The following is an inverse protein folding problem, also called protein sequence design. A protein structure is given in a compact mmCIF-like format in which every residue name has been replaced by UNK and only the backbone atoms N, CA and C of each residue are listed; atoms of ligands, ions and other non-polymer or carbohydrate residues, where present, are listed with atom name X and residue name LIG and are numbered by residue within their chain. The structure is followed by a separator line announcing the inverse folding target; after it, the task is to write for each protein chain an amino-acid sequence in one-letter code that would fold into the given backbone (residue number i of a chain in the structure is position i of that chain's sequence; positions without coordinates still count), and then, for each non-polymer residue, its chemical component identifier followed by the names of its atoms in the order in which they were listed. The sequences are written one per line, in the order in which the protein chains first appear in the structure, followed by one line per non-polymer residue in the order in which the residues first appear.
data_IF_018342525509
#
_entry.id   IF_018342525509
#
_cell.length_a   1.000
_cell.length_b   1.000
_cell.length_c   1.000
_cell.angle_alpha   90.00
_cell.angle_beta   90.00
_cell.angle_gamma   90.00
#
_symmetry.space_group_name_H-M   'P 1'
#
loop_
_entity.id
_entity.type
_entity.pdbx_description
1 polymer ?
#
# COMPACT_ATOMS: atom_id res chain seq x y z
N UNK A 1 7.35 3.40 -24.43
CA UNK A 1 6.23 3.79 -23.62
C UNK A 1 6.61 4.41 -22.63
N UNK A 2 6.67 5.82 -22.09
CA UNK A 2 7.15 6.87 -21.42
C UNK A 2 7.28 7.02 -19.94
N UNK A 3 8.19 7.18 -19.25
CA UNK A 3 7.85 7.03 -17.85
C UNK A 3 7.04 8.37 -16.67
N UNK A 4 6.16 9.06 -18.19
CA UNK A 4 5.28 9.86 -17.63
C UNK A 4 3.78 9.47 -17.33
N UNK A 5 3.46 8.02 -17.87
CA UNK A 5 2.42 7.54 -17.82
C UNK A 5 2.58 6.73 -16.42
N UNK A 6 3.60 6.35 -15.99
CA UNK A 6 4.23 5.61 -15.11
C UNK A 6 3.30 6.58 -13.33
N UNK A 7 4.24 7.91 -13.90
CA UNK A 7 4.18 8.73 -12.52
C UNK A 7 2.80 9.22 -12.47
N UNK A 8 1.59 9.05 -13.18
CA UNK A 8 0.71 9.88 -12.95
C UNK A 8 -0.44 8.51 -12.45
N UNK A 9 -0.16 7.23 -13.01
CA UNK A 9 -0.86 6.29 -11.87
C UNK A 9 -0.71 5.91 -10.74
N UNK A 10 0.60 6.22 -10.42
CA UNK A 10 1.20 6.44 -8.90
C UNK A 10 0.53 7.14 -7.88
N UNK A 11 0.75 8.83 -8.70
CA UNK A 11 0.14 9.76 -7.79
C UNK A 11 -1.63 9.62 -7.98
N UNK A 12 -2.12 9.31 -8.87
CA UNK A 12 -3.65 8.53 -8.83
C UNK A 12 -4.08 7.95 -7.87
N UNK A 13 -3.70 6.47 -7.43
CA UNK A 13 -3.53 5.64 -6.38
C UNK A 13 -3.27 6.53 -5.72
N UNK A 14 -2.34 7.32 -5.21
CA UNK A 14 -1.87 7.29 -3.91
C UNK A 14 -3.16 8.92 -3.27
N UNK A 15 -3.72 9.21 -4.60
CA UNK A 15 -5.02 10.36 -4.41
C UNK A 15 -6.06 9.43 -3.80
N UNK A 16 -6.20 8.48 -4.40
CA UNK A 16 -7.36 6.97 -4.21
C UNK A 16 -7.15 6.78 -2.83
N UNK A 17 -6.06 6.53 -1.94
CA UNK A 17 -6.02 6.01 -1.05
C UNK A 17 -6.08 6.55 -0.02
N UNK A 18 -5.25 8.00 -0.11
CA UNK A 18 -5.88 9.11 0.53
C UNK A 18 -6.86 10.05 0.91
N UNK A 19 -7.66 9.62 -0.21
CA UNK A 19 -9.41 10.26 0.35
C UNK A 19 -9.94 9.33 0.96
N UNK A 20 -9.50 8.17 1.30
CA UNK A 20 -10.27 7.15 2.60
C UNK A 20 -9.66 7.47 4.13
N UNK A 21 -8.57 8.59 3.88
CA UNK A 21 -8.47 8.38 5.39
C UNK A 21 -9.22 9.69 5.72
N UNK A 22 -9.04 9.47 6.88
CA UNK A 22 -9.85 10.11 7.74
C UNK A 22 -9.34 11.44 8.25
N UNK A 23 -9.76 13.08 8.06
CA UNK A 23 -8.90 14.18 8.77
C UNK A 23 -8.77 14.12 10.26
N UNK A 24 -8.16 14.42 10.91
CA UNK A 24 -7.55 14.77 11.89
C UNK A 24 -8.55 16.45 12.78
N UNK A 25 -9.56 16.02 13.50
CA UNK A 25 -10.64 17.02 14.23
C UNK A 25 -9.44 17.74 14.99
N UNK A 26 -9.89 18.96 15.09
CA UNK A 26 -9.70 19.98 15.35
C UNK A 26 -7.90 20.35 15.41
N UNK A 27 -7.39 20.06 14.39
CA UNK A 27 -5.88 20.55 13.68
C UNK A 27 -6.11 21.40 12.76
N UNK A 28 -5.18 22.90 12.49
CA UNK A 28 -4.61 23.47 11.29
C UNK A 28 -4.32 22.53 10.17
N UNK A 29 -4.02 21.90 10.39
CA UNK A 29 -2.87 21.05 9.41
C UNK A 29 -4.07 19.74 8.95
N UNK A 30 -5.10 19.68 9.25
CA UNK A 30 -6.21 18.46 8.76
C UNK A 30 -5.99 18.18 7.24
N UNK A 31 -5.44 18.76 6.39
CA UNK A 31 -4.80 18.51 5.04
C UNK A 31 -3.83 17.91 4.81
N UNK A 32 -2.89 18.05 5.91
CA UNK A 32 -1.47 17.30 6.05
C UNK A 32 -1.32 16.13 6.21
N UNK A 33 -1.86 15.83 7.75
CA UNK A 33 -1.84 15.22 8.49
C UNK A 33 -3.64 14.79 8.46
N UNK A 34 -3.63 13.15 8.27
CA UNK A 34 -4.98 12.38 8.48
C UNK A 34 -4.52 10.74 9.34
N UNK A 35 -5.70 10.52 9.44
CA UNK A 35 -5.43 9.23 10.01
C UNK A 35 -6.04 7.93 9.21
N UNK A 36 -5.27 7.23 9.54
CA UNK A 36 -5.50 5.86 8.70
C UNK A 36 -6.82 4.77 9.21
N UNK A 37 -7.02 3.85 8.44
CA UNK A 37 -8.08 3.00 8.94
C UNK A 37 -8.06 2.66 10.54
N UNK A 38 -6.66 2.12 11.03
CA UNK A 38 -6.35 1.93 12.36
C UNK A 38 -6.07 3.20 13.03
N UNK A 39 -6.65 4.48 12.85
CA UNK A 39 -6.68 5.67 13.94
C UNK A 39 -4.94 6.03 13.59
N UNK A 40 -3.96 5.32 13.03
CA UNK A 40 -2.59 6.12 13.56
C UNK A 40 -2.78 7.46 12.38
N UNK A 41 -1.34 8.21 12.44
CA UNK A 41 -1.68 9.52 12.08
C UNK A 41 -0.44 9.30 11.18
N UNK A 42 -1.03 9.69 10.41
CA UNK A 42 0.21 9.68 8.61
C UNK A 42 0.07 11.08 7.58
N UNK A 43 1.02 11.60 7.05
CA UNK A 43 1.53 12.54 6.67
C UNK A 43 1.62 12.97 4.78
N UNK A 44 0.72 13.12 4.18
CA UNK A 44 0.35 13.00 2.55
C UNK A 44 2.15 13.22 2.01
N UNK A 45 3.02 13.98 2.69
CA UNK A 45 4.35 14.09 2.26
C UNK A 45 5.16 13.12 2.91
N UNK A 46 4.96 12.50 4.03
CA UNK A 46 6.04 11.34 4.24
C UNK A 46 5.74 9.71 3.42
N UNK A 47 4.98 9.88 2.22
CA UNK A 47 5.08 8.77 1.57
C UNK A 47 6.51 7.72 1.64
N UNK A 48 6.31 6.43 1.63
CA UNK A 48 7.28 5.58 1.81
C UNK A 48 8.23 5.83 2.63
N UNK A 49 8.07 6.93 3.86
CA UNK A 49 9.30 7.15 5.06
C UNK A 49 8.89 6.60 5.62
N UNK A 50 9.73 5.64 5.63
CA UNK A 50 9.87 4.17 7.06
C UNK A 50 10.49 5.22 8.14
N UNK A 51 11.38 6.25 7.72
CA UNK A 51 11.60 6.79 8.74
C UNK A 51 11.13 7.72 9.31
N UNK A 52 10.29 8.05 8.97
CA UNK A 52 9.55 9.39 9.60
C UNK A 52 8.32 8.67 10.51
N UNK A 53 7.95 9.31 11.67
CA UNK A 53 7.36 8.64 12.50
C UNK A 53 5.34 8.78 12.36
N UNK A 54 5.32 9.56 10.60
CA UNK A 54 4.12 10.10 10.13
C UNK A 54 3.97 9.14 8.58
N UNK A 55 5.08 8.32 8.47
CA UNK A 55 5.22 8.03 7.43
C UNK A 55 3.88 6.76 7.06
N UNK A 56 3.85 6.61 5.66
CA UNK A 56 2.82 5.82 4.93
C UNK A 56 2.99 5.37 3.45
N UNK A 57 2.60 3.96 3.45
CA UNK A 57 2.54 3.31 2.73
C UNK A 57 1.06 2.61 1.77
N UNK A 58 0.85 2.70 0.23
CA UNK A 58 -0.18 1.73 -0.03
C UNK A 58 -0.22 0.43 0.57
N UNK A 59 -1.10 0.15 0.58
CA UNK A 59 -1.96 -1.28 1.23
C UNK A 59 -3.43 -1.53 0.43
N UNK A 60 -3.04 -2.80 0.32
CA UNK A 60 -4.44 -3.76 -0.26
C UNK A 60 -5.04 -3.83 0.63
N UNK A 61 -6.63 -3.51 1.00
CA UNK A 61 -7.21 -3.97 1.48
C UNK A 61 -7.68 -5.58 1.61
N UNK A 62 -7.84 -5.83 0.08
CA UNK A 62 -8.03 -7.16 0.50
C UNK A 62 -6.98 -7.99 -0.50
N UNK A 63 -5.86 -8.43 -0.36
CA UNK A 63 -4.97 -9.42 -0.87
C UNK A 63 -5.69 -10.25 -2.58
N UNK A 64 -4.71 -9.86 -3.42
CA UNK A 64 -5.73 -10.82 -4.67
C UNK A 64 -6.07 -12.32 -4.56
N UNK A 65 -5.16 -12.64 -3.86
CA UNK A 65 -5.40 -13.85 -3.33
C UNK A 65 -6.30 -14.76 -2.52
N UNK A 66 -7.16 -13.93 -2.27
CA UNK A 66 -8.02 -13.53 -1.34
C UNK A 66 -9.53 -12.89 -2.34
N UNK A 67 -9.36 -12.91 -3.59
CA UNK A 67 -10.26 -12.56 -4.41
C UNK A 67 -10.17 -10.64 -3.91
N UNK A 68 -9.31 -9.85 -3.66
CA UNK A 68 -8.89 -8.76 -3.84
C UNK A 68 -8.81 -8.35 -5.13
N UNK A 69 -9.28 -6.71 -5.65
CA UNK A 69 -8.92 -6.64 -6.85
C UNK A 69 -7.48 -5.29 -6.70
N UNK A 70 -7.11 -5.23 -8.30
CA UNK A 70 -5.76 -4.12 -8.17
C UNK A 70 -6.54 -2.83 -8.37
N UNK A 71 -8.01 -2.78 -8.23
CA UNK A 71 -8.54 -1.61 -8.38
C UNK A 71 -8.15 -0.30 -7.34
N UNK A 72 -8.44 0.84 -7.64
CA UNK A 72 -8.07 1.98 -6.91
C UNK A 72 -9.02 1.61 -5.73
N UNK A 73 -10.10 1.29 -5.58
CA UNK A 73 -10.90 1.09 -4.44
C UNK A 73 -10.93 0.38 -3.50
N UNK A 74 -9.65 -0.93 -4.08
CA UNK A 74 -8.96 -1.96 -2.56
C UNK A 74 -7.56 -1.72 -1.98
N UNK A 75 -7.31 0.02 -2.39
CA UNK A 75 -6.08 0.56 -2.26
C UNK A 75 -7.00 1.52 -0.86
N UNK A 76 -5.45 1.47 0.37
CA UNK A 76 -6.06 2.23 1.76
C UNK A 76 -4.61 2.64 1.93
N UNK A 77 -4.58 3.89 1.88
CA UNK A 77 -3.09 4.49 2.93
C UNK A 77 -3.03 4.20 4.21
N UNK A 78 -2.12 3.47 4.84
CA UNK A 78 -1.76 2.77 6.32
C UNK A 78 -0.63 3.31 6.32
N UNK A 79 0.01 3.38 7.54
CA UNK A 79 0.68 3.63 8.69
C UNK A 79 2.03 2.44 8.21
N UNK A 80 3.48 2.87 8.03
CA UNK A 80 4.19 2.01 7.41
C UNK A 80 4.66 1.07 8.75
N UNK A 81 4.52 1.55 9.73
CA UNK A 81 4.82 0.22 11.12
C UNK A 81 3.60 -0.98 10.81
N UNK A 82 2.22 -0.60 10.79
CA UNK A 82 0.98 -0.76 10.39
C UNK A 82 1.57 -2.47 9.63
N UNK A 83 1.47 -1.16 8.54
CA UNK A 83 1.81 -2.35 6.76
C UNK A 83 2.96 -3.56 7.31
N UNK A 84 4.16 -2.84 7.84
CA UNK A 84 5.45 -3.44 8.11
C UNK A 84 5.03 -4.94 8.57
N UNK A 85 4.02 -4.90 9.70
CA UNK A 85 3.70 -5.90 10.91
C UNK A 85 2.14 -6.76 10.16
N UNK A 86 1.69 -6.02 9.23
CA UNK A 86 0.78 -6.94 8.04
C UNK A 86 1.56 -7.52 7.18
N UNK A 87 2.67 -7.58 6.41
CA UNK A 87 3.56 -8.27 5.42
C UNK A 87 4.44 -9.01 6.85
N UNK A 88 4.54 -8.98 7.71
CA UNK A 88 5.61 -9.96 8.89
C UNK A 88 4.41 -11.32 8.88
N UNK A 89 3.08 -10.89 8.75
CA UNK A 89 2.00 -11.71 9.02
C UNK A 89 1.40 -12.90 7.30
N UNK A 90 2.12 -12.61 6.60
CA UNK A 90 1.36 -13.25 5.45
C UNK A 90 2.53 -13.96 5.64
N UNK A 91 2.15 -15.28 5.98
CA UNK A 91 3.49 -16.78 5.89
C UNK A 91 3.75 -16.97 4.67
N UNK A 92 4.80 -16.69 4.68
CA UNK A 92 5.96 -17.27 3.73
C UNK A 92 5.69 -18.57 2.77
N UNK A 93 4.37 -19.09 2.54
CA UNK A 93 3.81 -20.28 1.68
C UNK A 93 3.09 -19.69 0.46
N UNK A 94 3.12 -18.60 -0.25
CA UNK A 94 2.54 -17.77 -0.95
C UNK A 94 3.45 -17.46 -1.89
N UNK A 95 4.73 -17.07 -1.81
CA UNK A 95 5.65 -17.19 -2.89
C UNK A 95 6.29 -18.17 -3.39
N UNK A 96 5.45 -19.45 -4.11
CA UNK A 96 6.41 -19.97 -4.81
C UNK A 96 5.44 -21.46 -5.85
N UNK A 97 4.53 -20.59 -6.80
CA UNK A 97 3.52 -20.83 -7.21
C UNK A 97 3.55 -21.10 -8.88
N UNK A 98 4.87 -19.68 -9.55
CA UNK A 98 4.79 -19.58 -10.82
C UNK A 98 6.25 -19.61 -11.29
N UNK A 99 6.95 -20.43 -11.38
CA UNK A 99 8.34 -20.82 -12.42
C UNK A 99 7.68 -22.17 -12.63
N UNK A 100 6.85 -22.45 -13.80
CA UNK A 100 6.53 -23.83 -14.79
C UNK A 100 8.11 -24.55 -14.41
N UNK A 101 8.12 -25.88 -14.71
CA UNK A 101 8.66 -26.89 -15.00
C UNK A 101 9.23 -26.64 -16.51
N UNK A 102 10.35 -27.11 -16.82
CA UNK A 102 10.85 -27.50 -17.97
C UNK A 102 11.81 -28.46 -17.77
N UNK A 103 11.48 -29.13 -17.38
CA UNK A 103 12.14 -30.63 -18.38
C UNK A 103 13.68 -30.61 -19.06
N UNK A 104 14.61 -31.14 -18.09
CA UNK A 104 15.21 -32.21 -19.12
C UNK A 104 15.42 -33.63 -18.38
N UNK A 105 15.00 -34.28 -18.59
CA UNK A 105 15.30 -36.11 -18.55
C UNK A 105 16.36 -36.98 -19.18
N UNK A 106 17.12 -37.57 -18.02
CA UNK A 106 17.93 -38.47 -18.46
C UNK A 106 19.23 -37.87 -19.25
N UNK A 107 20.37 -38.44 -18.64
CA UNK A 107 21.70 -39.13 -19.69
C UNK A 107 22.53 -40.23 -18.39
#
# INVERSE_FOLDING_TARGET
MSLHEHMNLLEDLKRAAWSRTSPVSGQLNSWEFRKDCLGNLVRYQDYGKRTSPFGWELDFIKPQQLGGTSNPENLQALHWKANAAKSDRIPVGLVSAAVIDTTVKAA
#
